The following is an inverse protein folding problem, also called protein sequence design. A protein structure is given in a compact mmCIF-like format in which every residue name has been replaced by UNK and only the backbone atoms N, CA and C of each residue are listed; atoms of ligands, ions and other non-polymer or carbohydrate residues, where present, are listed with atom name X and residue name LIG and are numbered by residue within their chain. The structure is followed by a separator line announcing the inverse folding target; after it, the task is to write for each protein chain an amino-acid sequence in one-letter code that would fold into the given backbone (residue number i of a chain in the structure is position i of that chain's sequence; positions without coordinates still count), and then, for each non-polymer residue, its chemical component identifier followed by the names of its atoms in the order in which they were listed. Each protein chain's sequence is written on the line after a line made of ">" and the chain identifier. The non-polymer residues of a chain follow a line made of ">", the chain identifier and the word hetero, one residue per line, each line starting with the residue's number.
data_IF_646793864940
#
_entry.id   IF_646793864940
#
_cell.length_a   1.000
_cell.length_b   1.000
_cell.length_c   1.000
_cell.angle_alpha   90.00
_cell.angle_beta   90.00
_cell.angle_gamma   90.00
#
_symmetry.space_group_name_H-M   'P 1'
#
loop_
_entity.id
_entity.type
_entity.pdbx_description
1 polymer ?
#
# COMPACT_ATOMS: atom_id res chain seq x y z
N UNK A 1 -43.38 -7.79 1.42
CA UNK A 1 -41.72 -7.56 2.00
C UNK A 1 -41.83 -5.82 2.65
N UNK A 2 -41.80 -5.78 3.77
CA UNK A 2 -41.85 -4.73 4.86
C UNK A 2 -40.68 -3.42 4.26
N UNK A 3 -40.98 -2.38 4.09
CA UNK A 3 -39.79 -1.07 3.89
C UNK A 3 -38.95 -1.60 4.63
N UNK A 4 -38.99 -2.38 6.07
CA UNK A 4 -37.75 -2.50 6.48
C UNK A 4 -37.09 -3.68 6.27
N UNK A 5 -38.09 -4.75 5.85
CA UNK A 5 -36.93 -5.79 5.31
C UNK A 5 -36.43 -5.28 3.96
N UNK A 6 -36.79 -4.53 3.16
CA UNK A 6 -36.25 -4.26 2.02
C UNK A 6 -34.94 -2.81 2.39
N UNK A 7 -35.25 -2.34 3.65
CA UNK A 7 -33.95 -2.00 3.82
C UNK A 7 -32.68 -2.58 4.35
N UNK A 8 -33.37 -3.55 4.97
CA UNK A 8 -32.34 -4.52 5.79
C UNK A 8 -31.60 -5.17 4.54
N UNK A 9 -32.28 -5.78 3.49
CA UNK A 9 -31.42 -6.18 2.63
C UNK A 9 -30.69 -5.74 1.69
N UNK A 10 -31.22 -4.45 1.25
CA UNK A 10 -30.06 -3.29 0.92
C UNK A 10 -28.70 -3.20 2.15
N UNK A 11 -28.85 -3.09 3.31
CA UNK A 11 -28.09 -2.97 3.93
C UNK A 11 -27.07 -4.04 3.68
N UNK A 12 -27.21 -5.45 3.86
CA UNK A 12 -27.07 -6.56 3.52
C UNK A 12 -26.32 -6.67 2.44
N UNK A 13 -26.94 -6.29 1.15
CA UNK A 13 -26.07 -5.88 -0.06
C UNK A 13 -24.90 -5.25 0.15
N UNK A 14 -25.08 -3.84 0.27
CA UNK A 14 -23.84 -3.01 0.36
C UNK A 14 -22.87 -3.56 1.25
N UNK A 15 -23.20 -4.09 2.24
CA UNK A 15 -22.11 -4.99 3.62
C UNK A 15 -21.23 -5.93 2.85
N UNK A 16 -21.90 -6.30 1.91
CA UNK A 16 -20.95 -7.75 0.99
C UNK A 16 -20.65 -7.93 -0.55
N UNK A 17 -19.95 -6.19 -0.61
CA UNK A 17 -19.12 -6.36 -2.10
C UNK A 17 -18.69 -5.05 -1.65
N UNK A 18 -18.13 -3.90 -0.70
CA UNK A 18 -17.40 -3.29 -0.22
C UNK A 18 -15.62 -3.92 -1.03
N UNK A 19 -15.70 -3.15 -2.45
CA UNK A 19 -14.29 -3.19 -3.54
C UNK A 19 -13.32 -2.43 -2.25
N UNK A 20 -12.57 -3.17 -1.93
CA UNK A 20 -11.20 -2.88 -1.19
C UNK A 20 -10.12 -2.55 -2.16
N UNK A 21 -9.35 -1.33 -1.37
CA UNK A 21 -8.41 -0.87 -2.60
C UNK A 21 -7.77 -1.94 -2.73
N UNK A 22 -7.50 -3.15 -2.10
CA UNK A 22 -6.33 -4.68 -2.94
C UNK A 22 -7.35 -4.83 -4.11
N UNK A 23 -8.25 -4.63 -4.37
CA UNK A 23 -9.33 -5.61 -5.77
C UNK A 23 -8.51 -4.50 -6.73
N UNK A 24 -8.03 -3.55 -6.84
CA UNK A 24 -7.46 -2.85 -7.79
C UNK A 24 -5.49 -2.38 -8.42
N UNK A 25 -5.07 -3.08 -6.87
CA UNK A 25 -3.63 -3.14 -7.16
C UNK A 25 -3.05 -4.21 -7.64
N UNK A 26 -2.65 -4.06 -8.92
CA UNK A 26 -2.22 -5.89 -9.27
C UNK A 26 -1.29 -6.72 -8.92
N UNK A 27 -2.01 -7.56 -9.00
CA UNK A 27 -0.74 -8.70 -8.58
C UNK A 27 0.15 -9.40 -9.55
N UNK A 28 1.34 -9.96 -9.78
CA UNK A 28 2.45 -8.97 -9.66
C UNK A 28 2.03 -7.68 -10.25
N UNK A 29 2.93 -6.53 -9.62
CA UNK A 29 3.34 -5.15 -10.14
C UNK A 29 4.48 -4.82 -10.89
N UNK A 30 3.75 -4.71 -12.17
CA UNK A 30 5.11 -4.41 -13.37
C UNK A 30 6.07 -3.32 -13.03
N UNK A 31 7.17 -3.20 -13.10
CA UNK A 31 8.36 -2.28 -12.48
C UNK A 31 9.28 -2.90 -14.20
N UNK A 32 9.35 -0.90 -14.54
CA UNK A 32 10.47 -1.25 -15.53
C UNK A 32 12.06 -1.23 -15.44
N UNK A 33 12.81 -1.61 -16.14
CA UNK A 33 14.06 -1.77 -15.55
C UNK A 33 14.69 -1.36 -17.07
N UNK A 34 14.67 -0.28 -17.86
CA UNK A 34 15.01 0.08 -18.84
C UNK A 34 16.54 0.36 -18.61
N UNK A 35 17.41 0.45 -17.29
CA UNK A 35 19.18 0.62 -16.96
C UNK A 35 19.52 -1.12 -16.96
N UNK A 36 18.76 -2.15 -17.08
CA UNK A 36 19.20 -3.57 -17.47
C UNK A 36 19.87 -3.73 -16.01
N UNK A 37 19.72 -3.39 -14.49
CA UNK A 37 20.36 -3.46 -13.44
C UNK A 37 20.55 -4.63 -13.34
N UNK A 38 21.33 -5.21 -13.10
CA UNK A 38 21.70 -7.42 -12.59
C UNK A 38 21.23 -7.33 -11.35
N UNK A 39 21.75 -6.34 -10.30
CA UNK A 39 21.63 -6.90 -8.92
C UNK A 39 20.24 -5.80 -8.22
N UNK A 40 19.30 -5.76 -7.54
CA UNK A 40 18.36 -4.75 -7.30
C UNK A 40 18.34 -4.79 -5.95
N UNK A 41 19.08 -3.67 -5.55
CA UNK A 41 18.55 -3.11 -3.88
C UNK A 41 16.97 -2.56 -3.90
N UNK A 42 16.30 -2.15 -3.03
CA UNK A 42 15.26 -1.52 -2.33
C UNK A 42 15.31 0.06 -2.92
N UNK A 43 17.30 0.14 -2.94
CA UNK A 43 17.14 2.03 -3.34
C UNK A 43 16.94 1.67 -4.71
N UNK A 44 17.43 0.84 -5.81
CA UNK A 44 17.20 0.91 -7.17
C UNK A 44 16.21 0.69 -7.26
N UNK A 45 15.11 -0.58 -6.79
CA UNK A 45 13.63 -0.79 -7.05
C UNK A 45 13.12 0.55 -7.31
N UNK A 46 13.42 1.34 -5.80
CA UNK A 46 12.64 2.83 -5.91
C UNK A 46 13.08 3.75 -6.78
N UNK A 47 14.10 3.84 -7.35
CA UNK A 47 14.85 4.41 -8.17
C UNK A 47 14.09 3.86 -9.34
N UNK A 48 13.80 2.55 -9.83
CA UNK A 48 12.88 2.62 -10.92
C UNK A 48 11.72 2.91 -11.35
N UNK A 49 10.88 2.89 -9.93
CA UNK A 49 9.46 3.23 -9.97
C UNK A 49 9.52 4.56 -10.28
N UNK A 50 10.36 5.55 -9.48
CA UNK A 50 10.20 7.07 -9.45
C UNK A 50 10.85 7.21 -11.19
N UNK A 51 11.66 6.58 -11.89
CA UNK A 51 11.78 6.77 -13.36
C UNK A 51 10.65 6.29 -14.28
N UNK A 52 10.05 5.76 -14.10
CA UNK A 52 8.44 5.59 -14.83
C UNK A 52 7.32 5.38 -13.53
N UNK A 53 6.96 6.57 -13.20
CA UNK A 53 5.69 6.67 -12.43
C UNK A 53 4.71 6.65 -12.61
N UNK A 54 4.94 6.90 -13.79
CA UNK A 54 3.41 6.84 -14.62
C UNK A 54 3.12 5.49 -14.91
N UNK A 55 3.65 4.76 -15.59
CA UNK A 55 3.85 3.27 -15.68
C UNK A 55 3.26 2.15 -13.81
N UNK A 56 4.00 3.21 -13.16
CA UNK A 56 3.87 2.17 -11.71
C UNK A 56 2.20 2.70 -10.59
N UNK A 57 1.89 3.81 -10.79
CA UNK A 57 0.46 4.41 -10.76
C UNK A 57 -0.79 3.58 -11.34
N UNK A 58 -0.24 3.72 -12.78
CA UNK A 58 -1.19 2.36 -13.52
C UNK A 58 -1.28 0.81 -13.21
N UNK A 59 -0.31 0.57 -12.60
CA UNK A 59 -0.29 -1.04 -12.41
C UNK A 59 -1.16 -1.14 -10.69
N UNK A 60 -1.13 0.04 -9.72
CA UNK A 60 -1.55 0.32 -8.69
C UNK A 60 -3.34 0.69 -9.12
N UNK A 61 -3.15 0.60 -9.82
CA UNK A 61 -4.76 1.38 -10.13
C UNK A 61 -5.40 2.62 -10.35
N UNK A 62 -6.89 2.68 -10.10
CA UNK A 62 -7.42 3.94 -10.34
C UNK A 62 -7.19 4.84 -8.52
N UNK A 63 -7.61 6.23 -8.82
CA UNK A 63 -7.65 6.75 -7.87
C UNK A 63 -6.44 7.29 -6.96
N UNK A 64 -5.43 6.68 -7.20
CA UNK A 64 -4.22 7.03 -6.50
C UNK A 64 -3.09 8.43 -7.08
N UNK A 65 -2.62 8.98 -5.84
CA UNK A 65 -1.79 10.47 -6.25
C UNK A 65 -0.55 10.17 -5.37
N UNK A 66 0.47 10.56 -6.39
CA UNK A 66 2.04 10.61 -5.37
C UNK A 66 2.43 11.34 -4.56
N UNK A 67 2.72 11.33 -3.20
CA UNK A 67 3.22 12.72 -2.55
C UNK A 67 4.44 13.09 -2.74
N UNK A 68 4.92 11.84 -2.42
CA UNK A 68 6.75 11.92 -2.16
C UNK A 68 7.40 10.67 -1.93
N UNK A 69 8.63 10.33 -2.48
CA UNK A 69 9.46 9.75 -2.07
C UNK A 69 10.25 9.50 -0.88
N UNK A 70 10.68 8.41 -0.45
CA UNK A 70 12.12 8.88 0.49
C UNK A 70 11.15 9.86 1.70
N UNK A 71 9.88 9.45 2.45
CA UNK A 71 9.15 10.64 3.02
C UNK A 71 9.88 10.55 4.29
N UNK A 72 10.47 11.58 5.15
CA UNK A 72 10.71 12.00 6.58
C UNK A 72 9.78 11.78 7.26
N UNK A 73 9.79 10.98 8.36
CA UNK A 73 9.10 10.62 9.87
C UNK A 73 10.35 10.57 10.52
N UNK A 74 9.68 11.38 11.88
CA UNK A 74 10.39 11.39 12.99
C UNK A 74 9.58 10.16 13.89
N UNK A 75 10.12 9.22 14.57
CA UNK A 75 9.63 8.37 15.36
C UNK A 75 10.54 7.94 16.62
N UNK A 76 10.52 9.34 17.78
CA UNK A 76 10.85 9.18 18.79
C UNK A 76 12.15 10.77 18.20
N UNK A 77 13.38 9.73 18.82
CA UNK A 77 14.52 10.58 18.45
C UNK A 77 15.07 10.02 17.19
N UNK A 78 14.59 9.32 16.54
CA UNK A 78 15.15 8.47 15.70
C UNK A 78 14.35 9.11 13.73
N UNK A 79 14.85 9.46 13.05
CA UNK A 79 14.56 9.53 11.66
C UNK A 79 14.29 8.04 10.75
N UNK A 80 13.21 8.32 10.34
CA UNK A 80 12.90 7.19 9.54
C UNK A 80 11.97 7.70 7.94
N UNK A 81 12.55 6.62 6.96
CA UNK A 81 11.96 6.94 6.02
C UNK A 81 10.63 5.74 4.99
N UNK A 82 9.64 6.52 4.57
CA UNK A 82 8.44 5.85 3.69
C UNK A 82 9.42 5.95 2.60
N UNK A 83 8.96 5.04 1.77
CA UNK A 83 9.84 4.38 0.47
C UNK A 83 8.84 5.40 -0.46
N UNK A 84 7.49 5.52 -0.32
CA UNK A 84 6.62 6.15 -1.41
C UNK A 84 5.34 6.49 -0.35
N UNK A 85 4.89 7.67 -0.41
CA UNK A 85 4.21 8.17 0.29
C UNK A 85 2.66 8.62 -1.00
N UNK A 86 1.72 7.78 -0.56
CA UNK A 86 0.80 8.33 -1.69
C UNK A 86 -0.83 8.33 -0.85
N UNK A 87 -1.73 9.47 -1.89
CA UNK A 87 -2.98 9.18 -1.30
C UNK A 87 -3.62 8.27 -2.46
N UNK A 88 -5.13 7.99 -1.95
CA UNK A 88 -6.41 7.27 -2.51
C UNK A 88 -7.42 8.39 -2.56
N UNK A 89 -7.82 9.20 -3.49
CA UNK A 89 -8.78 10.00 -3.35
C UNK A 89 -10.30 9.15 -3.27
N UNK A 90 -10.46 7.90 -4.07
CA UNK A 90 -11.58 7.50 -3.76
C UNK A 90 -11.99 6.90 -2.60
N UNK A 91 -10.93 5.84 -1.87
CA UNK A 91 -10.91 5.60 -0.34
C UNK A 91 -10.76 7.00 0.76
N UNK A 92 -10.28 7.95 0.02
CA UNK A 92 -9.90 9.28 0.72
C UNK A 92 -8.90 9.38 1.90
N UNK A 93 -8.17 8.07 1.97
CA UNK A 93 -7.08 7.62 2.74
C UNK A 93 -5.37 7.84 2.25
N UNK A 94 -4.44 8.25 3.29
CA UNK A 94 -2.88 7.80 2.85
C UNK A 94 -2.55 6.38 2.85
N UNK A 95 -2.01 6.38 1.79
CA UNK A 95 -1.26 4.90 1.22
C UNK A 95 0.58 4.95 1.45
N UNK A 96 0.43 4.05 2.73
CA UNK A 96 1.99 3.90 2.95
C UNK A 96 2.67 3.07 2.21
N UNK A 97 3.95 3.05 1.06
CA UNK A 97 4.52 1.98 0.61
C UNK A 97 5.84 1.39 0.88
N UNK A 98 6.12 0.31 0.79
CA UNK A 98 7.22 -0.36 1.87
C UNK A 98 7.69 -1.08 0.71
N UNK A 99 8.88 -1.20 -0.34
CA UNK A 99 9.67 -2.36 -1.03
C UNK A 99 10.40 -2.71 -0.40
N UNK A 100 10.50 -4.41 -0.86
CA UNK A 100 11.31 -5.63 -0.19
C UNK A 100 11.69 -6.20 -1.65
N UNK A 101 13.05 -6.34 -1.49
CA UNK A 101 13.88 -7.08 -2.64
C UNK A 101 13.82 -8.59 -2.20
N UNK A 102 13.38 -9.09 -0.96
CA UNK A 102 13.12 -10.01 -0.34
C UNK A 102 11.81 -10.16 -0.17
N UNK A 103 11.70 -11.86 0.25
CA UNK A 103 10.38 -11.96 0.76
C UNK A 103 10.22 -11.30 2.15
N UNK A 104 8.82 -11.44 2.11
CA UNK A 104 7.76 -11.00 3.09
C UNK A 104 8.19 -11.07 4.18
N UNK A 105 8.95 -10.44 5.29
CA UNK A 105 8.69 -11.11 6.64
C UNK A 105 8.15 -10.55 7.99
N UNK A 106 8.13 -10.63 8.72
CA UNK A 106 7.05 -10.41 10.18
C UNK A 106 8.09 -8.67 10.45
N UNK A 107 9.12 -9.10 10.61
CA UNK A 107 9.58 -7.48 10.17
C UNK A 107 9.15 -6.27 9.76
N UNK A 108 9.18 -6.66 8.14
CA UNK A 108 8.24 -5.74 7.27
C UNK A 108 7.05 -5.19 7.83
N UNK A 109 5.95 -6.18 8.45
CA UNK A 109 4.48 -5.43 8.82
C UNK A 109 4.56 -4.73 9.74
N UNK A 110 5.94 -4.98 10.81
CA UNK A 110 6.15 -4.05 11.90
C UNK A 110 6.24 -2.83 11.11
N UNK A 111 7.01 -2.51 10.64
CA UNK A 111 7.59 -1.35 10.05
C UNK A 111 6.69 -0.73 9.10
N UNK A 112 5.81 -1.34 8.52
CA UNK A 112 4.63 -0.75 7.61
C UNK A 112 3.40 0.27 8.42
N UNK A 113 3.08 -0.43 9.53
CA UNK A 113 2.38 -0.33 10.95
C UNK A 113 2.47 0.99 11.62
N UNK A 114 4.27 0.79 11.92
CA UNK A 114 4.87 2.23 12.48
C UNK A 114 4.72 3.20 11.14
N UNK A 115 4.22 3.00 10.25
CA UNK A 115 4.10 4.46 9.26
C UNK A 115 3.38 4.53 9.40
N UNK A 116 2.36 3.62 9.28
CA UNK A 116 0.97 4.27 8.83
C UNK A 116 0.39 4.80 10.18
N UNK A 117 0.61 4.30 11.12
CA UNK A 117 0.03 5.25 12.77
C UNK A 117 0.79 6.07 13.24
N UNK A 118 1.74 6.65 12.41
CA UNK A 118 2.65 7.37 12.16
C UNK A 118 1.63 8.78 11.61
N UNK A 119 1.51 8.64 10.16
CA UNK A 119 0.47 9.45 9.31
C UNK A 119 -0.66 9.42 9.99
N UNK A 120 -1.00 8.69 10.30
CA UNK A 120 -2.88 8.96 10.94
C UNK A 120 -3.13 9.37 12.17
N UNK A 121 -2.11 9.24 12.79
CA UNK A 121 -1.76 10.87 14.28
C UNK A 121 -1.07 11.96 13.57
N UNK A 122 -0.33 12.56 12.31
CA UNK A 122 0.09 13.75 12.69
C UNK A 122 -0.40 14.22 11.03
N UNK A 123 -0.58 13.49 10.32
CA UNK A 123 -0.73 13.91 8.86
C UNK A 123 -2.61 14.29 8.42
N UNK A 124 -2.93 12.71 8.76
CA UNK A 124 -4.15 12.75 8.65
C UNK A 124 -5.51 13.51 9.03
N UNK A 125 -6.22 14.09 8.33
CA UNK A 125 -7.51 14.74 8.83
C UNK A 125 -8.60 14.18 9.39
N UNK A 126 -9.36 14.75 10.75
CA UNK A 126 -10.80 13.56 10.85
C UNK A 126 -11.91 13.25 10.05
N UNK A 127 -11.77 13.73 8.82
CA UNK A 127 -12.92 13.20 7.59
C UNK A 127 -11.87 12.35 6.43
N UNK A 128 -10.74 11.90 6.87
CA UNK A 128 -10.21 10.99 6.11
C UNK A 128 -10.33 9.41 6.84
N UNK A 129 -9.96 8.68 6.07
CA UNK A 129 -10.36 7.19 6.44
C UNK A 129 -8.77 6.87 6.82
N UNK A 130 -8.60 5.52 7.62
CA UNK A 130 -7.53 5.07 8.04
C UNK A 130 -6.63 4.71 6.88
N UNK A 131 -5.37 5.44 7.54
CA UNK A 131 -3.96 4.42 6.76
C UNK A 131 -3.85 3.51 6.32
N UNK A 132 -3.75 2.93 4.73
CA UNK A 132 -3.75 1.89 4.39
C UNK A 132 -1.94 1.35 4.25
N UNK A 133 -1.51 0.06 4.39
CA UNK A 133 -0.44 -0.30 3.85
C UNK A 133 -0.27 -0.97 2.76
N UNK A 134 0.73 -0.89 1.38
CA UNK A 134 1.13 -2.01 0.47
C UNK A 134 3.27 -2.59 0.53
N UNK A 135 2.85 -3.26 0.74
CA UNK A 135 4.03 -3.88 0.91
C UNK A 135 4.50 -4.69 -0.51
N UNK A 136 5.69 -4.09 -1.60
CA UNK A 136 5.79 -4.43 -2.92
C UNK A 136 7.11 -5.09 -2.35
N UNK A 137 7.07 -6.49 -2.63
CA UNK A 137 8.02 -7.44 -2.41
C UNK A 137 8.48 -7.83 -3.16
N UNK A 138 9.53 -9.11 -3.09
CA UNK A 138 9.94 -9.96 -4.07
C UNK A 138 9.45 -11.60 -4.27
N UNK A 139 9.08 -11.24 -3.27
CA UNK A 139 8.02 -13.05 -3.00
C UNK A 139 7.45 -13.01 -1.85
N UNK A 140 5.91 -13.27 -1.86
CA UNK A 140 5.27 -12.67 -0.73
C UNK A 140 5.12 -14.21 -0.05
N UNK A 141 4.78 -13.99 1.27
CA UNK A 141 4.33 -14.95 2.68
C UNK A 141 3.21 -14.92 3.20
N UNK A 142 2.33 -15.97 2.78
CA UNK A 142 0.89 -16.09 2.97
C UNK A 142 0.86 -16.35 4.59
N UNK A 143 1.83 -16.71 5.24
CA UNK A 143 2.06 -17.29 6.88
C UNK A 143 2.13 -15.73 7.28
N UNK A 144 2.70 -14.81 6.95
CA UNK A 144 2.88 -13.56 7.31
C UNK A 144 1.70 -12.49 7.48
N UNK A 145 1.62 -12.74 6.41
CA UNK A 145 0.15 -12.04 6.30
C UNK A 145 -0.65 -12.31 6.88
N UNK A 146 -1.23 -13.81 7.06
CA UNK A 146 -2.52 -14.32 7.35
C UNK A 146 -2.25 -14.21 9.26
N UNK A 147 -1.13 -14.07 9.94
CA UNK A 147 -1.19 -14.21 11.48
C UNK A 147 -0.28 -12.75 11.71
N UNK A 148 0.87 -12.00 11.13
CA UNK A 148 0.52 -11.12 11.79
C UNK A 148 0.48 -9.68 10.92
N UNK A 149 -0.54 -9.42 9.91
CA UNK A 149 -0.88 -8.26 9.22
C UNK A 149 -2.28 -7.90 10.06
N UNK A 150 -2.30 -6.40 10.27
CA UNK A 150 -3.75 -5.46 9.96
C UNK A 150 -4.43 -5.85 8.55
N UNK A 151 -6.10 -5.82 8.45
CA UNK A 151 -6.63 -5.89 7.45
C UNK A 151 -6.33 -4.61 6.32
N UNK A 152 -5.84 -3.47 6.89
CA UNK A 152 -5.41 -2.67 6.03
C UNK A 152 -4.16 -3.02 5.71
N UNK A 153 -3.21 -3.98 5.40
CA UNK A 153 -2.02 -4.41 5.06
C UNK A 153 -1.99 -5.27 4.28
N UNK A 154 -1.65 -4.79 3.02
CA UNK A 154 -1.63 -5.72 1.48
C UNK A 154 -0.02 -5.97 1.04
N UNK A 155 0.39 -7.19 0.59
CA UNK A 155 1.20 -7.82 0.26
C UNK A 155 1.14 -8.02 -1.74
N UNK A 156 2.01 -7.11 -2.23
CA UNK A 156 2.09 -7.63 -3.74
C UNK A 156 3.18 -8.07 -4.47
N UNK A 157 3.24 -9.13 -5.10
CA UNK A 157 4.48 -9.45 -5.27
C UNK A 157 5.00 -8.03 -6.49
N UNK A 158 6.50 -8.22 -7.59
CA UNK A 158 6.70 -7.30 -8.31
C UNK A 158 7.48 -8.47 -8.93
N UNK A 159 7.34 -7.83 -10.68
CA UNK A 159 8.04 -8.45 -11.89
C UNK A 159 8.66 -7.19 -12.15
N UNK A 160 10.35 -7.33 -12.70
CA UNK A 160 10.71 -6.56 -13.45
C UNK A 160 10.98 -7.02 -15.21
N UNK A 161 10.71 -5.98 -15.84
CA UNK A 161 10.59 -5.98 -17.41
C UNK A 161 11.42 -5.33 -18.29
#
# INVERSE_FOLDING_TARGET
>A
MSIRDYQKKQKKLMTNKESNIIDFVKNPIIIRNHSNYEFISEKVLQKLILEDMESFMKELGNSFSFIGSEYKIRVGNSFNYIDLLLFNIEYNCYVVVELKVTELKKEHIGQIQVYMNYIDKNLKKINQDKTIGIIICKQDNKYVIKYCSDDRVIAREYELV
#
